data_IF_107815622923
#
_entry.id   IF_107815622923
#
_cell.length_a   1.000
_cell.length_b   1.000
_cell.length_c   1.000
_cell.angle_alpha   90.00
_cell.angle_beta   90.00
_cell.angle_gamma   90.00
#
_symmetry.space_group_name_H-M   'P 1'
#
loop_
_entity.id
_entity.type
_entity.pdbx_description
1 polymer ?
#
# COMPACT_ATOMS: atom_id res chain seq x y z
N UNK A 1 32.18 -8.51 1.49
CA UNK A 1 30.64 -9.33 1.63
C UNK A 1 29.72 -9.19 0.59
N UNK A 2 28.94 -10.22 0.21
CA UNK A 2 28.06 -10.45 -0.37
C UNK A 2 26.52 -9.68 0.01
N UNK A 3 26.31 -8.84 -0.52
CA UNK A 3 25.32 -7.94 -0.06
C UNK A 3 24.15 -9.55 -0.30
N UNK A 4 22.74 -9.83 -0.28
CA UNK A 4 22.11 -10.80 -0.34
C UNK A 4 20.88 -10.04 -1.24
N UNK A 5 20.37 -10.76 -2.10
CA UNK A 5 19.38 -10.43 -3.32
C UNK A 5 18.57 -10.43 -2.37
N UNK A 6 17.81 -11.02 -1.33
CA UNK A 6 16.90 -11.00 -0.79
C UNK A 6 15.91 -10.91 0.79
N UNK A 7 17.41 -9.88 1.33
CA UNK A 7 16.80 -9.02 2.17
C UNK A 7 17.21 -7.48 1.90
N UNK A 8 16.04 -6.47 2.75
CA UNK A 8 16.24 -5.04 2.20
C UNK A 8 16.73 -4.50 3.67
N UNK A 9 17.39 -3.94 4.57
CA UNK A 9 17.85 -3.74 5.50
C UNK A 9 16.96 -2.07 6.03
N UNK A 10 16.37 -1.91 6.44
CA UNK A 10 15.62 -0.73 7.49
C UNK A 10 16.44 0.55 6.89
N UNK A 11 17.67 0.49 7.32
CA UNK A 11 18.89 1.63 7.43
C UNK A 11 19.33 1.95 5.81
N UNK A 12 19.15 1.40 5.00
CA UNK A 12 18.62 1.31 3.55
C UNK A 12 18.02 1.91 2.77
N UNK A 13 16.74 1.53 3.42
CA UNK A 13 15.69 2.31 2.43
C UNK A 13 14.61 2.79 3.88
N UNK A 14 15.34 4.73 3.60
CA UNK A 14 13.98 5.18 4.53
C UNK A 14 13.34 5.34 4.37
N UNK A 15 12.16 5.24 5.32
CA UNK A 15 10.87 5.89 5.28
C UNK A 15 10.53 7.49 4.68
N UNK A 16 10.25 8.10 4.05
CA UNK A 16 9.97 9.18 2.87
C UNK A 16 8.28 9.19 2.75
N UNK A 17 8.33 10.69 2.62
CA UNK A 17 7.09 10.91 2.18
C UNK A 17 7.04 11.15 0.90
N UNK A 18 5.84 10.03 0.30
CA UNK A 18 5.56 9.78 -1.30
C UNK A 18 4.71 10.90 -1.21
N UNK A 19 3.01 11.39 -0.16
CA UNK A 19 2.45 12.29 -0.11
C UNK A 19 2.46 13.21 1.07
N UNK A 20 1.44 14.17 1.48
CA UNK A 20 1.20 14.26 2.68
C UNK A 20 0.69 13.50 3.11
N UNK A 21 -0.27 12.42 2.99
CA UNK A 21 -1.12 11.40 3.89
C UNK A 21 -0.44 10.07 3.78
N UNK A 22 1.37 10.23 2.58
CA UNK A 22 1.39 8.31 2.58
C UNK A 22 3.02 9.01 2.78
N UNK A 23 3.19 8.05 3.89
CA UNK A 23 4.73 7.27 3.82
C UNK A 23 5.20 6.35 3.47
N UNK A 24 6.41 6.30 2.94
CA UNK A 24 7.03 4.96 2.06
C UNK A 24 8.14 4.51 2.57
N UNK A 25 8.32 3.40 2.65
CA UNK A 25 9.82 2.62 2.51
C UNK A 25 9.46 1.36 1.31
N UNK A 26 10.64 1.93 0.75
CA UNK A 26 10.61 0.52 -0.54
C UNK A 26 11.45 0.27 -0.87
N UNK A 27 11.28 -0.94 -1.59
CA UNK A 27 12.67 -1.78 -2.03
C UNK A 27 12.75 -2.10 -2.95
N UNK A 28 13.28 -2.47 -5.00
CA UNK A 28 13.01 -2.90 -5.42
C UNK A 28 13.85 -4.06 -5.75
N UNK A 29 12.63 -5.18 -5.57
CA UNK A 29 13.50 -7.03 -5.69
C UNK A 29 14.13 -7.05 -7.46
N UNK A 30 15.42 -7.39 -7.53
CA UNK A 30 15.77 -7.95 -8.31
C UNK A 30 14.90 -8.77 -9.47
N UNK A 31 14.18 -9.58 -8.70
CA UNK A 31 13.10 -10.25 -9.39
C UNK A 31 11.63 -9.95 -9.36
N UNK A 32 11.40 -8.51 -9.93
CA UNK A 32 10.48 -7.89 -10.53
C UNK A 32 9.54 -7.62 -9.72
N UNK A 33 9.54 -7.70 -8.15
CA UNK A 33 8.85 -7.16 -7.52
C UNK A 33 9.24 -5.72 -6.54
N UNK A 34 8.55 -5.24 -6.36
CA UNK A 34 8.24 -3.53 -5.58
C UNK A 34 8.21 -4.43 -3.95
N UNK A 35 8.87 -3.89 -2.66
CA UNK A 35 8.85 -4.25 -1.55
C UNK A 35 8.51 -3.09 -0.73
N UNK A 36 7.11 -2.94 -0.27
CA UNK A 36 6.56 -1.14 0.40
C UNK A 36 5.78 -1.66 1.58
N UNK A 37 6.67 -0.97 2.46
CA UNK A 37 6.41 -0.51 3.86
C UNK A 37 5.31 0.63 3.96
N UNK A 38 3.79 0.96 4.20
CA UNK A 38 3.44 2.19 4.27
C UNK A 38 2.44 2.82 5.12
N UNK A 39 2.58 3.76 5.41
CA UNK A 39 2.10 4.60 6.57
C UNK A 39 0.83 5.12 5.58
N UNK A 40 -0.26 5.29 6.19
CA UNK A 40 -1.22 6.44 4.95
C UNK A 40 -2.22 6.99 6.27
N UNK A 41 -1.87 8.44 6.20
CA UNK A 41 -3.00 8.88 7.43
C UNK A 41 -4.21 9.04 6.96
N UNK A 42 -5.48 8.88 7.63
CA UNK A 42 -6.56 9.34 7.54
C UNK A 42 -6.80 10.62 6.56
N UNK A 43 -8.06 10.04 5.70
CA UNK A 43 -8.43 11.37 4.80
C UNK A 43 -9.08 12.35 5.33
N UNK A 44 -8.79 13.41 4.35
CA UNK A 44 -9.21 14.82 4.43
C UNK A 44 -10.48 14.67 5.27
N UNK A 45 -11.13 16.08 5.98
CA UNK A 45 -12.39 15.82 6.39
C UNK A 45 -13.49 16.11 5.76
N UNK A 46 -13.35 16.18 3.96
CA UNK A 46 -14.05 16.70 3.08
C UNK A 46 -14.51 15.46 2.42
N UNK A 47 -13.88 14.57 3.16
CA UNK A 47 -14.10 12.90 2.16
C UNK A 47 -13.84 12.59 0.96
N UNK A 48 -12.87 13.34 0.21
CA UNK A 48 -12.28 12.98 -0.78
C UNK A 48 -10.67 11.78 -0.36
N UNK A 49 -10.83 10.53 -1.22
CA UNK A 49 -10.26 9.87 -1.42
C UNK A 49 -9.08 10.24 -1.65
N UNK A 50 -7.64 9.48 -1.24
CA UNK A 50 -6.83 9.47 -1.59
C UNK A 50 -6.41 10.09 -3.05
N UNK A 51 -5.10 11.00 -3.45
CA UNK A 51 -5.48 11.64 -4.64
C UNK A 51 -4.91 10.75 -5.56
N UNK A 52 -4.98 11.12 -7.01
CA UNK A 52 -5.09 10.74 -8.21
C UNK A 52 -5.96 9.57 -8.83
N UNK A 53 -5.76 8.96 -9.70
CA UNK A 53 -7.16 8.30 -10.31
C UNK A 53 -6.51 6.80 -10.21
N UNK A 54 -7.30 5.70 -10.73
CA UNK A 54 -7.66 4.20 -10.43
C UNK A 54 -5.87 3.60 -10.31
N UNK A 55 -5.63 3.07 -9.33
CA UNK A 55 -4.33 2.41 -9.55
C UNK A 55 -4.82 1.04 -10.22
N UNK A 56 -4.02 0.84 -11.11
CA UNK A 56 -4.28 -0.89 -12.27
C UNK A 56 -2.89 -1.85 -11.71
N UNK A 57 -2.05 -1.31 -10.54
CA UNK A 57 -0.57 -2.14 -10.21
C UNK A 57 -1.33 -3.35 -9.36
N UNK A 58 -1.05 -4.92 -9.62
CA UNK A 58 -1.51 -5.79 -8.65
C UNK A 58 -0.58 -5.38 -6.98
N UNK A 59 -1.06 -5.56 -5.90
CA UNK A 59 -0.16 -5.80 -4.99
C UNK A 59 -1.32 -7.13 -4.05
N UNK A 60 0.32 -7.78 -3.36
CA UNK A 60 0.05 -8.65 -1.94
C UNK A 60 -0.38 -8.18 -0.26
N UNK A 61 -1.30 -7.53 0.23
CA UNK A 61 -0.92 -7.03 1.37
C UNK A 61 -1.54 -7.33 2.50
N UNK A 62 -0.63 -6.87 3.61
CA UNK A 62 -0.86 -7.45 4.83
C UNK A 62 -0.98 -6.19 5.93
N UNK A 63 -2.18 -6.33 6.34
CA UNK A 63 -2.68 -5.17 7.78
C UNK A 63 -2.03 -5.42 8.84
N UNK A 64 -1.17 -4.13 9.33
CA UNK A 64 -0.61 -3.95 10.66
C UNK A 64 -1.35 -3.71 12.01
N UNK A 65 -2.23 -2.75 11.46
CA UNK A 65 -2.95 -1.40 11.94
C UNK A 65 -3.84 -0.59 11.41
N UNK A 66 -4.75 -0.08 12.09
CA UNK A 66 -5.78 0.50 11.06
C UNK A 66 -6.16 0.33 10.39
N UNK A 67 -7.29 0.65 9.33
CA UNK A 67 -8.35 0.21 9.01
C UNK A 67 -8.29 0.55 7.46
N UNK A 68 -8.62 0.29 6.35
CA UNK A 68 -8.26 0.43 4.67
C UNK A 68 -9.51 0.10 4.36
N UNK A 69 -9.86 0.98 3.44
CA UNK A 69 -10.82 0.52 2.02
C UNK A 69 -10.10 0.76 0.97
N UNK A 70 -11.02 -0.68 -0.18
CA UNK A 70 -10.04 -0.11 -1.92
C UNK A 70 -11.54 -0.55 -2.39
N UNK A 71 -11.72 0.71 -2.75
CA UNK A 71 -12.89 0.70 -3.78
C UNK A 71 -12.39 0.24 -5.23
N UNK A 72 -12.89 -0.69 -5.55
CA UNK A 72 -13.14 -0.89 -6.81
C UNK A 72 -14.49 -0.07 -7.75
N UNK A 73 -14.41 -1.03 -8.87
CA UNK A 73 -15.27 0.10 -10.37
C UNK A 73 -17.03 -0.69 -9.41
N UNK A 74 -17.26 -2.04 -9.01
CA UNK A 74 -17.85 -2.41 -8.75
C UNK A 74 -18.26 -2.07 -7.13
N UNK A 75 -17.63 -2.39 -6.57
CA UNK A 75 -17.41 -2.81 -4.88
C UNK A 75 -16.76 -2.08 -3.97
N UNK A 76 -16.94 -2.38 -2.99
CA UNK A 76 -15.89 -1.67 -1.69
C UNK A 76 -15.51 -3.37 -0.77
N UNK A 77 -14.08 -3.07 -0.39
CA UNK A 77 -13.13 -4.08 0.71
C UNK A 77 -12.45 -3.28 1.39
N UNK A 78 -12.96 -3.23 2.61
CA UNK A 78 -12.59 -2.74 4.12
C UNK A 78 -11.54 -4.20 4.56
N UNK A 79 -10.36 -3.84 5.02
CA UNK A 79 -9.60 -4.76 5.85
C UNK A 79 -8.50 -4.02 6.99
N UNK A 80 -8.72 -5.04 8.17
CA UNK A 80 -8.14 -4.16 9.74
C UNK A 80 -7.14 -5.27 9.87
N UNK A 81 -6.64 -4.83 11.13
CA UNK A 81 -5.54 -5.93 11.28
C UNK A 81 -5.23 -6.81 11.13
N UNK A 82 -4.15 -7.36 10.70
CA UNK A 82 -4.51 -9.37 10.49
C UNK A 82 -4.83 -9.51 9.18
N UNK A 83 -5.83 -8.76 8.45
CA UNK A 83 -6.10 -8.84 7.49
C UNK A 83 -5.00 -9.53 6.17
N UNK A 84 -5.54 -9.53 5.07
CA UNK A 84 -4.95 -9.65 3.60
C UNK A 84 -5.09 -10.08 2.46
N UNK A 85 -4.93 -9.17 1.85
CA UNK A 85 -5.65 -8.68 0.36
C UNK A 85 -4.98 -9.26 -0.54
N UNK A 86 -5.15 -10.00 -1.90
CA UNK A 86 -4.29 -10.07 -3.43
C UNK A 86 -5.37 -9.52 -4.00
N UNK A 87 -4.72 -8.07 -5.06
CA UNK A 87 -5.38 -7.42 -6.00
C UNK A 87 -4.75 -7.59 -7.29
N UNK A 88 -4.90 -8.41 -8.03
CA UNK A 88 -4.13 -8.73 -9.62
C UNK A 88 -3.87 -7.82 -10.56
N UNK A 89 -2.77 -7.18 -10.82
CA UNK A 89 -2.52 -6.35 -11.76
C UNK A 89 -3.66 -6.28 -13.16
N UNK A 90 -3.90 -5.26 -13.61
CA UNK A 90 -5.02 -5.05 -14.65
C UNK A 90 -5.79 -4.15 -14.35
N UNK A 91 -6.55 -3.23 -15.70
CA UNK A 91 -8.09 -2.79 -15.93
C UNK A 91 -9.00 -3.10 -14.79
N UNK A 92 -9.08 -4.20 -14.96
CA UNK A 92 -10.27 -4.88 -14.29
C UNK A 92 -10.47 -5.08 -12.82
N UNK A 93 -9.20 -4.87 -12.30
CA UNK A 93 -9.14 -4.90 -10.82
C UNK A 93 -8.65 -3.14 -10.24
N UNK A 94 -8.55 -2.39 -11.06
CA UNK A 94 -8.32 -1.02 -10.60
C UNK A 94 -8.50 -0.63 -9.25
N UNK A 95 -7.97 -0.02 -8.60
CA UNK A 95 -8.49 0.44 -7.14
C UNK A 95 -8.37 1.89 -7.12
N UNK A 96 -8.83 2.23 -5.72
CA UNK A 96 -8.60 3.29 -4.86
C UNK A 96 -8.52 3.19 -3.35
N UNK A 97 -7.36 3.54 -2.34
CA UNK A 97 -7.37 3.10 -1.67
C UNK A 97 -7.77 4.69 -0.33
N UNK A 98 -8.67 4.18 0.84
CA UNK A 98 -8.84 5.42 1.42
C UNK A 98 -8.73 4.38 3.39
N UNK A 99 -8.68 5.23 3.78
CA UNK A 99 -8.44 5.16 5.17
C UNK A 99 -9.70 5.00 6.18
N UNK A 100 -10.32 4.35 6.97
CA UNK A 100 -11.39 4.36 7.51
C UNK A 100 -11.18 4.04 8.84
N UNK A 101 -11.43 5.00 9.41
CA UNK A 101 -11.35 5.88 10.74
C UNK A 101 -10.37 6.99 11.00
N UNK A 102 -9.83 7.34 12.22
CA UNK A 102 -9.22 8.10 12.88
C UNK A 102 -7.84 7.72 12.90
N UNK A 103 -7.07 6.19 12.65
CA UNK A 103 -5.73 5.76 12.98
C UNK A 103 -4.99 5.83 11.45
N UNK A 104 -3.55 5.96 11.43
CA UNK A 104 -2.65 5.73 10.30
C UNK A 104 -3.07 4.26 10.11
N UNK A 105 -2.92 4.03 8.75
CA UNK A 105 -2.97 2.70 8.35
C UNK A 105 -1.84 2.11 8.41
N UNK A 106 -1.20 1.47 8.96
CA UNK A 106 -0.02 0.39 8.84
C UNK A 106 0.25 -0.81 8.22
N UNK A 107 0.53 -1.03 7.04
CA UNK A 107 0.62 -2.06 6.08
C UNK A 107 1.96 -1.99 5.20
N UNK A 108 2.22 -3.99 5.30
CA UNK A 108 3.32 -4.22 4.13
C UNK A 108 2.63 -4.99 2.56
N UNK A 109 3.11 -4.56 1.37
CA UNK A 109 2.36 -4.79 0.22
C UNK A 109 3.83 -5.19 -0.73
N UNK A 110 3.59 -5.66 -1.49
CA UNK A 110 3.87 -6.03 -2.75
C UNK A 110 3.34 -5.30 -4.11
N UNK A 111 4.19 -5.10 -5.28
CA UNK A 111 3.64 -4.29 -6.59
C UNK A 111 4.46 -5.27 -7.27
N UNK A 112 3.34 -5.47 -8.56
CA UNK A 112 3.45 -6.18 -9.58
C UNK A 112 2.68 -5.86 -10.64
N UNK A 113 3.23 -5.94 -11.46
CA UNK A 113 2.33 -5.74 -13.08
C UNK A 113 2.81 -4.60 -13.85
#
# INVERSE_FOLDING_TARGET
>A
MIASPYLFRAADHPLVNATDRLKVREAVSSFGITLRYQERAPDPATGDESGGGWCETGHSIFIMSGRIRYRFETHTVEAGPGDMLHIPAGPNHRHKPSVVGPEVVRYVLTEFG
#
